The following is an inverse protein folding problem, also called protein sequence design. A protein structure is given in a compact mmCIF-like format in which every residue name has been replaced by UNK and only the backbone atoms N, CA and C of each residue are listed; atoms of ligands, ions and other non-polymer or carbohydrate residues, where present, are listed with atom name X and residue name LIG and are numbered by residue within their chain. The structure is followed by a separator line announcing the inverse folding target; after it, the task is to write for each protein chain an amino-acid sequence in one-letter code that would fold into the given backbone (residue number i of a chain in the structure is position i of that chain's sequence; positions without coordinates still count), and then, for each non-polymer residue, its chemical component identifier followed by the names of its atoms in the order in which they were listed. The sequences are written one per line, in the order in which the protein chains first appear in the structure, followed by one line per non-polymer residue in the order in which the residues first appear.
data_IF_319667483154
#
_entry.id   IF_319667483154
#
_cell.length_a   1.000
_cell.length_b   1.000
_cell.length_c   1.000
_cell.angle_alpha   90.00
_cell.angle_beta   90.00
_cell.angle_gamma   90.00
#
_symmetry.space_group_name_H-M   'P 1'
#
loop_
_entity.id
_entity.type
_entity.pdbx_description
1 polymer ?
#
# COMPACT_ATOMS: atom_id res chain seq x y z
N UNK A 1 22.20 9.02 -2.05
CA UNK A 1 21.33 9.67 -3.03
C UNK A 1 20.89 8.06 -3.59
N UNK A 2 19.97 7.61 -3.67
CA UNK A 2 19.95 6.27 -4.84
C UNK A 2 20.49 6.59 -5.88
N UNK A 3 21.16 5.68 -6.78
CA UNK A 3 21.41 5.61 -8.11
C UNK A 3 20.14 5.08 -8.93
N UNK A 4 19.37 6.21 -9.23
CA UNK A 4 18.67 6.01 -10.30
C UNK A 4 18.89 5.31 -11.96
N UNK A 5 18.15 4.45 -12.71
CA UNK A 5 18.60 4.33 -14.07
C UNK A 5 18.22 5.45 -14.98
N UNK A 6 18.95 6.45 -15.43
CA UNK A 6 18.18 6.82 -16.11
C UNK A 6 17.24 6.69 -17.91
N UNK A 7 16.20 7.27 -17.42
CA UNK A 7 15.20 6.87 -19.07
C UNK A 7 15.84 7.64 -20.08
N UNK A 8 15.81 8.90 -20.03
CA UNK A 8 15.54 9.83 -20.46
C UNK A 8 16.80 11.17 -20.63
N UNK A 9 17.27 12.15 -21.12
CA UNK A 9 17.51 13.07 -20.71
C UNK A 9 17.27 14.49 -22.00
N UNK A 10 16.19 15.47 -21.95
CA UNK A 10 15.64 15.92 -22.42
C UNK A 10 15.91 17.18 -21.72
N UNK A 11 16.49 18.60 -22.85
CA UNK A 11 16.53 19.79 -22.78
C UNK A 11 17.30 20.01 -20.64
N UNK A 12 18.24 19.16 -20.59
CA UNK A 12 19.05 19.17 -19.31
C UNK A 12 18.21 18.63 -17.98
N UNK A 13 17.14 18.22 -18.38
CA UNK A 13 16.28 17.26 -17.58
C UNK A 13 16.35 16.00 -17.81
N UNK A 14 16.71 15.30 -16.62
CA UNK A 14 17.01 13.58 -16.73
C UNK A 14 15.53 12.53 -15.98
N UNK A 15 15.12 12.25 -16.53
CA UNK A 15 13.73 11.51 -16.36
C UNK A 15 14.34 10.30 -16.05
N UNK A 16 13.89 9.50 -14.91
CA UNK A 16 14.19 8.25 -14.58
C UNK A 16 13.27 7.25 -14.83
N UNK A 17 13.64 6.26 -14.89
CA UNK A 17 12.35 4.61 -15.14
C UNK A 17 11.39 4.45 -13.79
N UNK A 18 11.95 4.67 -13.00
CA UNK A 18 11.19 4.78 -11.30
C UNK A 18 10.13 5.99 -11.59
N UNK A 19 10.35 6.82 -11.65
CA UNK A 19 9.15 8.29 -12.12
C UNK A 19 8.69 7.74 -12.98
N UNK A 20 8.97 7.10 -13.96
CA UNK A 20 8.23 6.67 -15.55
C UNK A 20 7.26 5.72 -15.14
N UNK A 21 7.42 4.83 -14.49
CA UNK A 21 6.71 3.41 -13.63
C UNK A 21 5.71 4.11 -12.48
N UNK A 22 5.61 5.42 -12.10
CA UNK A 22 5.13 5.84 -10.94
C UNK A 22 3.90 6.53 -11.63
N UNK A 23 4.85 7.30 -12.84
CA UNK A 23 3.40 8.26 -13.34
C UNK A 23 2.63 7.46 -14.01
N UNK A 24 3.07 6.10 -14.64
CA UNK A 24 2.05 5.26 -15.59
C UNK A 24 0.89 4.46 -14.63
N UNK A 25 1.46 4.17 -13.18
CA UNK A 25 0.60 4.00 -12.22
C UNK A 25 -0.34 5.01 -12.00
N UNK A 26 0.13 6.28 -11.77
CA UNK A 26 -0.57 6.99 -11.54
C UNK A 26 -1.92 6.74 -12.66
N UNK A 27 -1.58 7.67 -14.11
CA UNK A 27 -2.37 6.94 -15.22
C UNK A 27 -3.29 5.64 -15.16
N UNK A 28 -2.44 4.74 -15.22
CA UNK A 28 -3.56 3.58 -14.81
C UNK A 28 -4.59 3.60 -13.66
N UNK A 29 -4.21 3.84 -12.17
CA UNK A 29 -5.46 4.35 -11.40
C UNK A 29 -6.53 5.41 -11.81
N UNK A 30 -6.12 6.49 -12.52
CA UNK A 30 -7.04 7.53 -13.20
C UNK A 30 -7.74 7.30 -14.07
N UNK A 31 -6.98 6.17 -14.78
CA UNK A 31 -8.19 5.56 -16.24
C UNK A 31 -9.08 4.85 -15.70
N UNK A 32 -8.70 4.01 -14.55
CA UNK A 32 -9.81 3.06 -13.72
C UNK A 32 -10.58 3.30 -12.91
N UNK A 33 -9.99 4.80 -11.83
CA UNK A 33 -10.87 5.28 -11.48
C UNK A 33 -12.31 6.21 -12.49
N UNK A 34 -12.20 6.43 -13.50
CA UNK A 34 -12.66 7.46 -14.33
C UNK A 34 -13.71 6.15 -15.14
N UNK A 35 -12.97 4.67 -15.49
CA UNK A 35 -14.43 3.24 -15.73
C UNK A 35 -15.32 3.43 -14.81
N UNK A 36 -14.81 3.37 -13.67
CA UNK A 36 -15.27 2.69 -12.75
C UNK A 36 -16.82 3.97 -11.89
N UNK A 37 -16.43 5.29 -12.42
CA UNK A 37 -17.45 6.25 -12.16
C UNK A 37 -18.30 6.71 -13.29
N UNK A 38 -17.41 6.04 -14.27
CA UNK A 38 -18.63 5.52 -15.47
C UNK A 38 -19.98 4.90 -15.42
N UNK A 39 -19.45 3.17 -14.44
CA UNK A 39 -20.54 2.38 -14.53
C UNK A 39 -21.09 2.69 -13.06
N UNK A 40 -20.30 3.61 -11.92
CA UNK A 40 -21.63 3.97 -11.16
C UNK A 40 -22.75 5.05 -11.48
N UNK A 41 -22.11 5.64 -13.20
CA UNK A 41 -23.39 6.44 -13.11
C UNK A 41 -22.76 7.49 -12.32
N UNK A 42 -21.52 7.95 -11.91
CA UNK A 42 -21.45 9.15 -11.37
C UNK A 42 -22.03 10.64 -11.62
N UNK A 43 -21.91 11.49 -11.54
CA UNK A 43 -22.13 12.84 -12.29
C UNK A 43 -20.83 13.09 -12.94
N UNK A 44 -21.26 14.06 -14.20
CA UNK A 44 -20.65 14.41 -15.22
C UNK A 44 -19.64 14.99 -14.87
N UNK A 45 -17.76 15.26 -15.27
CA UNK A 45 -16.82 15.79 -14.19
C UNK A 45 -16.19 15.18 -13.48
N UNK A 46 -16.90 14.28 -11.99
CA UNK A 46 -17.08 14.06 -11.55
C UNK A 46 -15.28 13.14 -11.32
N UNK A 47 -15.29 12.71 -12.16
CA UNK A 47 -13.59 11.85 -12.41
C UNK A 47 -12.79 12.73 -13.03
N UNK A 48 -12.88 13.70 -13.57
CA UNK A 48 -12.19 15.10 -14.08
C UNK A 48 -12.10 15.80 -12.83
N UNK A 49 -12.55 16.05 -12.16
CA UNK A 49 -12.53 16.85 -10.73
C UNK A 49 -11.16 16.30 -9.92
N UNK A 50 -11.99 14.43 -9.32
CA UNK A 50 -11.23 13.86 -8.63
C UNK A 50 -9.59 13.78 -9.12
N UNK A 51 -9.51 13.79 -10.70
CA UNK A 51 -7.96 13.79 -11.03
C UNK A 51 -7.25 15.11 -10.97
N UNK A 52 -8.06 16.11 -10.85
CA UNK A 52 -6.85 17.03 -10.68
C UNK A 52 -6.85 17.51 -9.22
N UNK A 53 -7.53 17.04 -8.16
CA UNK A 53 -7.43 17.46 -6.82
C UNK A 53 -6.06 15.84 -6.85
N UNK A 54 -6.72 14.76 -6.99
CA UNK A 54 -5.70 13.37 -6.57
C UNK A 54 -4.40 13.73 -6.80
N UNK A 55 -3.28 14.56 -7.25
CA UNK A 55 -2.19 14.06 -8.17
C UNK A 55 -1.96 15.46 -6.90
N UNK A 56 -1.81 16.47 -6.82
CA UNK A 56 -1.51 17.45 -5.70
C UNK A 56 -2.05 17.17 -4.31
N UNK A 57 -2.69 16.39 -4.26
CA UNK A 57 -2.98 16.18 -2.87
C UNK A 57 -2.19 15.02 -2.29
N UNK A 58 -2.49 14.40 -3.56
CA UNK A 58 -1.91 12.87 -3.23
C UNK A 58 -0.04 13.07 -2.92
N UNK A 59 0.06 14.42 -3.34
CA UNK A 59 1.56 14.41 -3.02
C UNK A 59 1.87 14.78 -1.96
N UNK A 60 1.18 16.36 -1.81
CA UNK A 60 1.50 16.86 -0.96
C UNK A 60 1.47 16.19 0.75
N UNK A 61 0.00 15.53 0.66
CA UNK A 61 -0.12 14.40 1.79
C UNK A 61 1.41 13.35 2.20
N UNK A 62 1.26 13.07 0.96
CA UNK A 62 2.72 12.00 0.80
C UNK A 62 4.13 12.55 1.66
N UNK A 63 4.45 13.55 1.28
CA UNK A 63 5.35 14.51 1.55
C UNK A 63 4.98 14.98 3.04
N UNK A 64 4.22 15.83 3.26
CA UNK A 64 3.76 16.17 4.59
C UNK A 64 4.17 14.92 5.54
N UNK A 65 2.92 13.81 5.44
CA UNK A 65 3.29 12.47 6.46
C UNK A 65 4.43 11.88 6.17
N UNK A 66 5.23 11.77 5.27
CA UNK A 66 7.03 11.44 4.97
C UNK A 66 7.90 12.36 6.23
N UNK A 67 7.98 13.36 5.97
CA UNK A 67 8.68 14.59 6.47
C UNK A 67 7.76 14.55 8.19
N UNK A 68 7.11 14.33 8.59
CA UNK A 68 6.49 14.52 9.86
C UNK A 68 6.66 12.93 10.70
N UNK A 69 6.73 11.89 10.16
CA UNK A 69 6.87 10.90 10.48
C UNK A 69 8.99 10.89 10.56
N UNK A 70 9.14 11.03 9.77
CA UNK A 70 10.85 11.49 9.40
C UNK A 70 11.79 12.38 10.63
N UNK A 71 11.09 13.50 10.77
CA UNK A 71 10.80 14.71 11.88
C UNK A 71 11.03 13.39 12.88
N UNK A 72 10.15 12.86 13.54
CA UNK A 72 9.95 12.17 14.70
C UNK A 72 10.73 11.17 14.89
N UNK A 73 12.14 10.74 13.86
CA UNK A 73 12.85 9.88 14.68
C UNK A 73 14.01 10.38 14.23
N UNK A 74 14.47 11.75 13.39
CA UNK A 74 15.57 12.19 13.07
C UNK A 74 16.02 13.52 13.55
N UNK A 75 14.60 14.30 14.36
CA UNK A 75 14.22 15.35 15.31
C UNK A 75 15.28 16.63 14.71
N UNK A 76 14.72 16.83 12.87
CA UNK A 76 14.94 17.52 12.46
C UNK A 76 13.97 18.15 11.05
N UNK A 77 12.76 18.55 11.46
CA UNK A 77 11.57 18.96 10.98
C UNK A 77 11.87 20.61 10.26
N UNK A 78 11.73 20.75 8.85
CA UNK A 78 11.43 22.00 8.42
C UNK A 78 11.11 22.39 7.64
N UNK A 79 10.09 23.00 7.82
CA UNK A 79 9.13 23.49 5.98
C UNK A 79 9.97 23.29 5.10
N UNK A 80 11.30 23.76 4.69
CA UNK A 80 11.73 23.91 3.47
C UNK A 80 12.32 22.48 3.38
N UNK A 81 12.49 21.44 4.08
CA UNK A 81 12.00 19.99 3.51
C UNK A 81 11.26 19.46 3.33
N UNK A 82 10.14 19.81 3.97
CA UNK A 82 8.65 19.75 3.39
C UNK A 82 8.42 20.34 2.03
N UNK A 83 9.08 21.13 1.57
CA UNK A 83 8.89 22.00 0.44
C UNK A 83 9.67 21.63 -0.82
N UNK A 84 11.23 20.58 -0.32
CA UNK A 84 11.32 20.34 -1.41
C UNK A 84 11.32 18.74 -2.06
N UNK A 85 10.33 18.92 -2.72
CA UNK A 85 9.71 17.63 -3.39
C UNK A 85 10.76 16.99 -4.43
N UNK A 86 11.68 17.70 -4.91
CA UNK A 86 12.81 16.69 -5.74
C UNK A 86 14.17 15.96 -4.89
N UNK A 87 13.52 16.29 -3.81
CA UNK A 87 14.64 15.61 -2.75
C UNK A 87 14.08 14.32 -2.28
N UNK A 88 13.28 13.53 -2.92
CA UNK A 88 12.71 12.20 -2.75
C UNK A 88 11.66 11.91 -1.08
N UNK A 89 11.58 11.04 -1.06
CA UNK A 89 10.92 10.87 0.69
C UNK A 89 9.29 10.59 0.23
N UNK A 90 9.11 10.00 -0.24
CA UNK A 90 7.13 9.88 -0.02
C UNK A 90 6.78 8.96 0.55
N UNK A 91 5.59 8.79 1.61
CA UNK A 91 4.79 8.10 2.28
C UNK A 91 3.43 7.36 1.28
N UNK A 92 3.60 6.54 0.84
CA UNK A 92 1.89 5.67 0.44
C UNK A 92 1.18 5.59 1.10
N UNK A 93 0.97 5.43 2.14
CA UNK A 93 -0.44 5.93 3.24
C UNK A 93 -0.16 7.75 3.08
N UNK A 94 0.75 8.47 3.05
CA UNK A 94 0.22 10.39 2.95
C UNK A 94 -0.58 10.24 1.24
N UNK A 95 -0.31 9.38 0.02
CA UNK A 95 -0.50 9.59 -1.15
C UNK A 95 -2.03 8.90 -1.17
N UNK A 96 -2.30 7.89 -0.19
CA UNK A 96 -3.88 7.21 -0.05
C UNK A 96 -4.44 8.68 0.82
N UNK A 97 -3.90 8.85 1.75
CA UNK A 97 -4.78 9.47 2.80
C UNK A 97 -5.16 10.94 1.40
N UNK A 98 -4.22 11.23 1.14
CA UNK A 98 -4.39 12.37 0.20
C UNK A 98 -5.64 12.34 -1.25
N UNK A 99 -5.29 11.07 -1.50
CA UNK A 99 -6.48 10.67 -2.30
C UNK A 99 -7.83 10.47 -1.46
N UNK A 100 -8.12 10.27 -0.62
CA UNK A 100 -9.45 9.97 0.05
C UNK A 100 -9.46 11.42 0.11
N UNK A 101 -8.83 12.15 0.60
CA UNK A 101 -9.67 14.12 0.69
C UNK A 101 -9.53 14.33 -0.18
N UNK A 102 -9.08 14.22 -1.36
CA UNK A 102 -9.24 14.48 -2.81
C UNK A 102 -10.88 13.50 -3.29
N UNK A 103 -11.20 12.89 -3.16
CA UNK A 103 -12.61 12.00 -3.39
C UNK A 103 -13.54 12.66 -2.58
N UNK A 104 -13.24 12.88 -1.24
CA UNK A 104 -14.37 13.52 0.05
C UNK A 104 -14.64 15.19 -0.60
N UNK A 105 -13.20 16.13 -0.87
CA UNK A 105 -13.45 17.40 -1.20
C UNK A 105 -14.20 17.24 -3.07
N UNK A 106 -13.83 15.98 -4.22
CA UNK A 106 -14.99 15.80 -4.78
C UNK A 106 -16.46 15.92 -4.86
N UNK A 107 -16.63 15.15 -3.31
CA UNK A 107 -18.08 14.76 -3.48
C UNK A 107 -18.80 16.03 -2.74
N UNK A 108 -17.97 16.44 -1.87
CA UNK A 108 -18.44 17.71 -1.56
C UNK A 108 -18.81 18.93 -2.62
N UNK A 109 -18.20 19.13 -3.66
CA UNK A 109 -17.93 20.00 -4.62
C UNK A 109 -19.29 19.39 -5.52
N UNK A 110 -19.48 18.24 -6.16
CA UNK A 110 -20.29 17.83 -6.80
C UNK A 110 -21.79 16.96 -6.19
N UNK A 111 -21.85 17.32 -4.52
CA UNK A 111 -22.96 17.47 -3.76
C UNK A 111 -23.51 15.82 -3.94
N UNK A 112 -22.58 14.83 -3.96
CA UNK A 112 -22.58 13.19 -4.19
C UNK A 112 -21.93 12.77 -2.76
N UNK A 113 -22.66 11.44 -2.27
CA UNK A 113 -22.22 11.14 -1.03
C UNK A 113 -20.56 10.46 -1.23
N UNK A 114 -19.84 10.51 -0.44
CA UNK A 114 -18.43 10.53 -0.56
C UNK A 114 -18.13 8.41 -0.48
N UNK A 115 -18.80 7.98 -0.16
CA UNK A 115 -18.40 6.72 -0.05
C UNK A 115 -17.97 5.84 -0.72
N UNK A 116 -19.36 5.99 -2.19
CA UNK A 116 -19.03 5.34 -3.52
C UNK A 116 -17.46 5.82 -4.09
N UNK A 117 -17.26 6.91 -3.96
CA UNK A 117 -16.30 7.53 -5.04
C UNK A 117 -14.76 6.78 -3.74
N UNK A 118 -15.03 6.35 -2.69
CA UNK A 118 -14.05 5.79 -1.91
C UNK A 118 -13.91 4.33 -2.19
N UNK A 119 -14.95 4.02 -2.11
CA UNK A 119 -15.36 1.96 -2.85
C UNK A 119 -14.42 2.09 -4.43
N UNK A 120 -14.56 2.90 -5.25
CA UNK A 120 -14.35 3.43 -6.10
C UNK A 120 -12.54 3.33 -6.24
N UNK A 121 -12.07 4.47 -5.58
CA UNK A 121 -10.74 4.63 -5.32
C UNK A 121 -9.90 3.31 -4.80
N UNK A 122 -10.50 2.79 -3.32
CA UNK A 122 -9.61 1.38 -3.34
C UNK A 122 -9.39 0.40 -4.39
N UNK A 123 -10.88 0.47 -5.18
CA UNK A 123 -11.09 -0.39 -6.26
C UNK A 123 -9.54 -0.35 -7.11
N UNK A 124 -9.43 0.66 -7.54
CA UNK A 124 -8.77 1.65 -8.94
C UNK A 124 -7.11 1.26 -7.88
N UNK A 125 -6.81 1.77 -6.82
CA UNK A 125 -5.65 1.64 -6.15
C UNK A 125 -4.39 0.53 -6.45
N UNK A 126 -4.88 -0.62 -6.46
CA UNK A 126 -3.71 -1.66 -7.08
C UNK A 126 -3.57 -1.97 -8.37
N UNK A 127 -4.27 -0.84 -9.79
CA UNK A 127 -3.18 -0.59 -10.34
C UNK A 127 -2.31 0.16 -10.60
N UNK A 128 -2.28 1.31 -9.43
CA UNK A 128 -1.22 2.07 -9.21
C UNK A 128 -0.27 1.47 -8.86
N UNK A 129 -0.64 0.76 -7.43
CA UNK A 129 0.70 -0.01 -6.46
C UNK A 129 1.31 -1.35 -7.68
N UNK A 130 0.51 -1.77 -8.81
CA UNK A 130 1.33 -3.22 -9.44
C UNK A 130 2.30 -2.01 -10.57
N UNK A 131 2.13 -1.12 -10.91
CA UNK A 131 2.81 -0.21 -11.93
C UNK A 131 3.86 0.21 -11.49
N UNK A 132 3.90 1.09 -10.19
CA UNK A 132 4.84 2.19 -9.15
C UNK A 132 5.91 1.04 -9.00
N UNK A 133 5.84 0.00 -8.38
CA UNK A 133 6.32 -0.99 -7.69
C UNK A 133 7.06 -1.86 -8.42
N UNK A 134 6.88 -2.03 -9.54
CA UNK A 134 7.81 -2.52 -10.84
C UNK A 134 9.23 -1.32 -11.17
N UNK A 135 8.71 0.00 -11.30
CA UNK A 135 9.31 0.97 -11.05
C UNK A 135 11.11 0.47 -10.19
N UNK A 136 10.91 0.42 -9.12
CA UNK A 136 11.50 0.05 -8.14
C UNK A 136 12.82 -0.45 -7.83
N UNK A 137 12.92 -1.55 -9.41
CA UNK A 137 13.25 -2.53 -9.86
C UNK A 137 14.70 -1.70 -11.15
N UNK A 138 14.06 -0.29 -10.95
CA UNK A 138 15.29 0.03 -11.85
C UNK A 138 15.87 1.38 -10.77
N UNK A 139 16.04 0.82 -9.42
CA UNK A 139 16.83 1.50 -8.29
C UNK A 139 17.63 0.35 -7.81
N UNK A 140 19.18 1.20 -7.08
CA UNK A 140 19.78 -0.07 -6.72
C UNK A 140 19.28 -0.62 -5.12
N UNK A 141 18.67 0.09 -4.37
CA UNK A 141 18.16 -0.12 -3.11
C UNK A 141 16.86 -0.36 -2.35
N UNK A 142 15.80 0.25 -3.73
CA UNK A 142 14.42 0.47 -2.86
C UNK A 142 14.01 -1.42 -3.31
N UNK A 143 13.13 -1.56 -2.62
CA UNK A 143 12.48 -2.63 -2.89
C UNK A 143 13.07 -3.63 -2.28
N UNK A 144 14.59 -3.82 -1.57
CA UNK A 144 15.22 -5.01 -1.42
C UNK A 144 14.96 -5.45 -0.18
N UNK A 145 15.24 -6.99 0.41
CA UNK A 145 15.03 -7.69 1.43
C UNK A 145 16.56 -7.71 2.44
N UNK A 146 16.08 -8.05 3.29
CA UNK A 146 17.57 -8.76 3.73
C UNK A 146 17.92 -9.61 3.07
N UNK A 147 20.14 -9.51 3.27
CA UNK A 147 20.54 -10.87 2.43
C UNK A 147 19.92 -12.18 2.93
N UNK A 148 19.50 -13.10 1.87
CA UNK A 148 18.76 -14.17 1.79
C UNK A 148 20.47 -15.14 1.85
N UNK A 149 20.11 -16.28 3.14
CA UNK A 149 20.84 -17.21 3.57
C UNK A 149 20.68 -18.48 2.88
N UNK A 150 19.30 -18.39 2.44
CA UNK A 150 18.98 -19.91 1.24
C UNK A 150 19.90 -19.89 -0.31
N UNK A 151 20.43 -20.76 -0.33
CA UNK A 151 21.21 -21.06 -1.89
C UNK A 151 19.77 -21.13 -2.77
N UNK A 152 18.98 -21.48 -2.91
CA UNK A 152 17.97 -22.29 -3.77
C UNK A 152 17.29 -20.86 -4.15
N UNK A 153 16.85 -20.10 -2.91
CA UNK A 153 16.48 -18.78 -3.30
C UNK A 153 17.27 -17.34 -3.80
N UNK A 154 18.38 -17.02 -3.29
CA UNK A 154 19.46 -16.44 -4.02
C UNK A 154 20.25 -16.45 -5.42
N UNK A 155 19.86 -18.07 -5.41
CA UNK A 155 19.98 -18.23 -7.19
C UNK A 155 18.58 -18.44 -8.03
N UNK A 156 17.47 -18.00 -7.04
CA UNK A 156 16.03 -17.61 -7.71
C UNK A 156 16.10 -16.88 -8.64
N UNK A 157 15.25 -16.35 -9.89
CA UNK A 157 14.64 -15.12 -10.46
C UNK A 157 13.86 -14.43 -9.68
N UNK A 158 13.67 -14.51 -8.52
CA UNK A 158 13.14 -13.73 -7.34
C UNK A 158 14.18 -12.98 -6.64
N UNK A 159 15.74 -13.48 -6.54
CA UNK A 159 16.78 -13.18 -6.19
C UNK A 159 17.52 -12.20 -6.68
N UNK A 160 18.02 -10.61 -6.69
CA UNK A 160 18.42 -9.97 -7.18
C UNK A 160 19.76 -9.79 -6.66
N UNK A 161 21.60 -10.24 -7.28
CA UNK A 161 22.64 -10.50 -7.02
C UNK A 161 23.41 -9.28 -7.27
N UNK A 162 24.19 -8.30 -6.14
CA UNK A 162 24.82 -7.18 -6.20
C UNK A 162 25.97 -7.46 -6.14
N UNK A 163 26.51 -8.72 -6.49
CA UNK A 163 28.18 -8.97 -6.45
C UNK A 163 28.66 -9.48 -5.02
N UNK A 164 28.21 -9.57 -3.98
CA UNK A 164 28.22 -10.02 -2.34
C UNK A 164 27.16 -10.72 -1.71
N UNK A 165 26.09 -10.00 -2.07
CA UNK A 165 24.59 -10.61 -1.39
C UNK A 165 23.73 -10.87 -2.34
N UNK A 166 22.97 -11.66 -2.14
CA UNK A 166 21.51 -11.99 -2.65
C UNK A 166 20.57 -11.60 -1.85
N UNK A 167 19.69 -10.48 -2.65
CA UNK A 167 18.37 -9.46 -1.75
C UNK A 167 17.08 -10.71 -2.95
N UNK A 168 16.38 -10.86 -1.84
CA UNK A 168 14.65 -10.68 -2.59
C UNK A 168 14.33 -9.74 -3.07
N UNK A 169 13.85 -9.41 -4.26
CA UNK A 169 12.93 -8.65 -4.82
C UNK A 169 11.59 -8.60 -4.60
N UNK A 170 11.31 -7.85 -3.66
CA UNK A 170 9.90 -7.55 -2.81
C UNK A 170 9.54 -6.95 -3.59
N UNK A 171 9.76 -5.66 -4.32
CA UNK A 171 9.01 -4.69 -5.34
C UNK A 171 8.25 -5.52 -6.37
N UNK A 172 9.36 -7.08 -7.42
CA UNK A 172 8.36 -7.89 -7.90
C UNK A 172 6.93 -8.88 -7.18
N UNK A 173 7.36 -9.13 -6.41
CA UNK A 173 6.08 -9.84 -5.73
C UNK A 173 5.11 -8.89 -4.82
N UNK A 174 5.73 -7.70 -4.76
CA UNK A 174 3.89 -6.54 -4.12
C UNK A 174 3.36 -6.61 -5.46
N UNK A 175 4.15 -5.84 -6.44
CA UNK A 175 3.26 -5.91 -7.69
C UNK A 175 2.70 -6.81 -8.47
N UNK A 176 3.26 -7.90 -8.28
CA UNK A 176 2.41 -9.20 -8.89
C UNK A 176 0.99 -9.18 -7.92
N UNK A 177 1.37 -9.04 -6.53
CA UNK A 177 0.24 -9.45 -5.35
C UNK A 177 -0.99 -8.22 -5.43
N UNK A 178 -0.68 -6.85 -6.53
CA UNK A 178 -1.24 -6.00 -6.39
C UNK A 178 -2.23 -6.06 -7.95
N UNK A 179 -1.12 -6.81 -8.73
CA UNK A 179 -2.11 -7.08 -10.12
C UNK A 179 -2.90 -8.09 -9.59
N UNK A 180 -2.60 -9.16 -8.88
CA UNK A 180 -3.90 -9.92 -8.49
C UNK A 180 -5.11 -9.27 -8.38
N UNK A 181 -4.98 -8.61 -7.17
CA UNK A 181 -6.07 -7.63 -6.64
C UNK A 181 -6.37 -6.28 -7.24
N UNK A 182 -5.97 -5.88 -8.58
CA UNK A 182 -6.50 -5.36 -9.62
C UNK A 182 -7.57 -5.72 -10.32
N UNK A 183 -6.64 -7.37 -10.77
CA UNK A 183 -7.96 -8.25 -11.65
C UNK A 183 -8.89 -9.05 -10.73
N UNK A 184 -8.68 -8.54 -9.00
CA UNK A 184 -9.78 -9.42 -8.86
C UNK A 184 -10.86 -8.21 -8.49
N UNK A 185 -10.43 -6.83 -8.00
CA UNK A 185 -11.56 -5.76 -7.88
C UNK A 185 -12.05 -5.88 -9.63
N UNK A 186 -11.34 -5.55 -10.73
CA UNK A 186 -11.82 -5.10 -11.81
C UNK A 186 -12.79 -6.45 -12.24
N UNK A 187 -12.91 -8.31 -11.85
CA UNK A 187 -13.88 -9.04 -12.52
C UNK A 187 -14.40 -8.87 -11.30
N UNK A 188 -14.73 -8.14 -10.36
CA UNK A 188 -16.09 -8.67 -9.07
C UNK A 188 -16.75 -6.62 -9.28
N UNK A 189 -16.18 -5.86 -9.67
CA UNK A 189 -17.28 -4.65 -10.41
C UNK A 189 -17.50 -5.17 -11.65
N UNK A 190 -16.81 -5.87 -12.55
CA UNK A 190 -17.44 -6.41 -13.66
C UNK A 190 -18.77 -7.50 -13.64
N UNK A 191 -18.48 -7.85 -13.18
CA UNK A 191 -19.66 -9.16 -12.51
C UNK A 191 -20.72 -8.41 -11.62
N UNK A 192 -20.33 -7.52 -10.55
CA UNK A 192 -21.69 -7.24 -10.10
C UNK A 192 -22.07 -5.48 -10.77
N UNK A 193 -21.68 -5.10 -11.41
CA UNK A 193 -21.83 -3.89 -12.09
C UNK A 193 -21.93 -2.45 -11.33
N UNK A 194 -21.26 -2.68 -9.47
CA UNK A 194 -21.03 -1.27 -9.05
C UNK A 194 -19.60 -1.92 -8.08
N UNK A 195 -18.74 -0.58 -7.88
CA UNK A 195 -17.75 -0.79 -6.82
C UNK A 195 -17.70 -0.76 -5.22
N UNK A 196 -19.53 -0.68 -4.85
CA UNK A 196 -20.16 -0.87 -3.52
C UNK A 196 -19.20 -1.86 -2.66
N UNK A 197 -18.69 -1.72 -1.64
CA UNK A 197 -18.01 -2.77 -0.81
C UNK A 197 -16.52 -2.58 -0.79
N UNK A 198 -16.28 -1.95 -2.14
CA UNK A 198 -14.58 -2.56 -2.44
C UNK A 198 -13.55 -1.42 -0.93
N UNK A 199 -14.03 -0.58 -0.70
CA UNK A 199 -13.80 0.47 0.45
C UNK A 199 -12.87 -0.65 1.46
N UNK A 200 -13.93 -1.10 2.31
CA UNK A 200 -13.42 -2.10 3.39
C UNK A 200 -13.13 -3.23 2.97
N UNK A 201 -13.17 -4.02 1.88
CA UNK A 201 -12.54 -4.82 1.65
C UNK A 201 -11.10 -4.44 0.95
N UNK A 202 -11.00 -3.35 0.22
CA UNK A 202 -9.79 -3.20 -0.26
C UNK A 202 -8.74 -2.47 1.01
N UNK A 203 -9.17 -1.71 2.23
CA UNK A 203 -8.80 -1.74 3.69
C UNK A 203 -8.23 -3.47 4.34
N UNK A 204 -8.96 -3.98 4.10
CA UNK A 204 -8.64 -5.38 4.60
C UNK A 204 -7.27 -6.01 3.58
N UNK A 205 -7.67 -6.30 2.77
CA UNK A 205 -6.49 -6.81 1.84
C UNK A 205 -5.40 -6.57 1.11
N UNK A 206 -5.37 -4.93 0.93
CA UNK A 206 -4.36 -4.13 1.01
C UNK A 206 -3.44 -3.44 2.35
N UNK A 207 -4.34 -3.39 3.32
CA UNK A 207 -3.62 -3.57 4.62
C UNK A 207 -2.73 -4.42 5.13
N UNK A 208 -3.04 -5.75 4.78
CA UNK A 208 -3.02 -7.15 5.66
C UNK A 208 -1.56 -7.42 4.08
N UNK A 209 -2.02 -7.55 2.64
CA UNK A 209 -0.77 -7.24 2.03
C UNK A 209 0.49 -6.31 2.19
N UNK A 210 0.24 -4.87 2.52
CA UNK A 210 1.38 -4.20 2.44
C UNK A 210 2.34 -4.37 4.09
N UNK A 211 1.31 -4.45 4.62
CA UNK A 211 2.08 -4.97 6.04
C UNK A 211 2.99 -5.87 6.10
N UNK A 212 2.81 -6.90 5.82
CA UNK A 212 3.82 -8.07 4.94
C UNK A 212 4.70 -7.88 4.35
N UNK A 213 4.55 -7.26 3.05
CA UNK A 213 5.35 -6.51 2.23
C UNK A 213 6.53 -5.59 2.61
N UNK A 214 6.02 -4.45 3.78
CA UNK A 214 6.82 -3.33 4.51
C UNK A 214 7.21 -4.77 5.99
N UNK A 215 7.00 -5.66 6.02
CA UNK A 215 8.24 -6.38 6.60
C UNK A 215 9.24 -6.92 5.66
N UNK A 216 9.11 -7.66 4.75
CA UNK A 216 10.05 -7.52 3.74
C UNK A 216 11.12 -6.52 2.90
N UNK A 217 10.86 -5.91 3.40
CA UNK A 217 11.87 -4.89 2.50
C UNK A 217 12.28 -4.22 4.40
N UNK A 218 13.67 -4.10 3.12
CA UNK A 218 14.86 -3.85 4.32
C UNK A 218 15.77 -2.48 4.01
N UNK A 219 14.41 -1.17 3.14
CA UNK A 219 15.74 -0.13 3.27
C UNK A 219 15.38 0.76 4.02
N UNK A 220 15.98 1.77 4.37
CA UNK A 220 16.35 2.58 5.39
C UNK A 220 14.35 4.07 5.90
N UNK A 221 13.77 3.31 4.76
CA UNK A 221 12.59 4.37 4.15
C UNK A 221 11.43 4.34 5.78
N UNK A 222 11.93 5.20 5.89
CA UNK A 222 10.67 5.55 7.75
C UNK A 222 10.66 4.25 8.45
N UNK A 223 11.54 3.81 8.62
CA UNK A 223 11.86 2.85 9.50
C UNK A 223 12.34 2.92 10.86
N UNK A 224 11.97 2.56 11.89
CA UNK A 224 12.37 2.69 13.15
C UNK A 224 12.57 1.30 14.15
N UNK A 225 14.01 0.99 14.07
CA UNK A 225 14.50 -0.33 15.04
C UNK A 225 13.90 -0.84 13.65
N UNK A 226 13.42 -1.98 14.03
CA UNK A 226 12.76 -3.17 13.10
C UNK A 226 11.63 -2.77 12.35
N UNK A 227 11.12 -2.29 12.98
CA UNK A 227 9.76 -2.06 12.49
C UNK A 227 9.38 -1.04 11.45
N UNK A 228 8.81 -0.87 10.40
CA UNK A 228 8.21 0.19 9.42
C UNK A 228 7.23 0.80 10.24
N UNK A 229 7.47 2.26 10.01
CA UNK A 229 5.86 2.76 10.43
C UNK A 229 4.92 3.10 9.49
N UNK A 230 5.29 2.59 7.95
CA UNK A 230 4.28 2.26 6.92
C UNK A 230 3.63 0.87 7.42
N UNK A 231 4.25 -0.02 8.03
CA UNK A 231 3.79 -1.22 8.76
C UNK A 231 2.70 -1.09 9.32
N UNK A 232 3.10 -0.27 9.99
CA UNK A 232 2.12 0.47 10.99
C UNK A 232 0.82 0.90 10.85
N UNK A 233 0.98 1.68 9.86
CA UNK A 233 -0.44 2.69 9.26
C UNK A 233 -1.06 1.56 8.35
N UNK A 234 -0.78 0.65 7.49
CA UNK A 234 -1.35 -0.21 7.10
C UNK A 234 -2.31 -1.57 7.94
N UNK A 235 -1.16 -1.52 9.09
CA UNK A 235 -2.03 -2.80 10.65
C UNK A 235 -2.75 -2.09 10.67
N UNK A 236 -2.96 -0.53 11.14
CA UNK A 236 -4.21 0.36 11.47
C UNK A 236 -5.27 0.55 10.11
N UNK A 237 -5.21 -0.04 9.15
CA UNK A 237 -5.56 0.21 8.07
C UNK A 237 -7.19 -1.26 8.21
N UNK A 238 -6.07 -2.67 8.05
CA UNK A 238 -6.75 -3.47 8.12
C UNK A 238 -7.61 -3.92 9.26
N UNK A 239 -7.36 -3.33 10.82
CA UNK A 239 -7.80 -3.21 11.45
C UNK A 239 -8.79 -2.77 11.33
N UNK A 240 -8.95 -1.50 11.13
CA UNK A 240 -10.06 -0.74 11.18
C UNK A 240 -10.88 -1.52 10.12
N UNK A 241 -10.34 -1.73 8.83
CA UNK A 241 -11.78 -2.46 8.05
C UNK A 241 -12.07 -3.99 8.81
N UNK A 242 -11.67 -4.88 9.85
CA UNK A 242 -12.14 -5.82 10.31
C UNK A 242 -12.78 -5.49 11.70
N UNK A 243 -12.61 -4.48 11.68
CA UNK A 243 -13.48 -3.71 13.32
C UNK A 243 -14.69 -3.64 12.67
N UNK A 244 -14.82 -2.24 11.39
CA UNK A 244 -16.08 -2.30 11.02
C UNK A 244 -16.83 -3.46 10.42
N UNK A 245 -16.27 -4.21 9.89
CA UNK A 245 -16.83 -5.81 9.56
C UNK A 245 -17.90 -6.35 10.70
N UNK A 246 -16.99 -6.59 11.75
CA UNK A 246 -17.06 -7.04 13.22
C UNK A 246 -18.61 -6.28 13.49
N UNK A 247 -18.43 -4.54 13.64
CA UNK A 247 -19.45 -3.82 13.88
C UNK A 247 -20.51 -3.94 13.15
N UNK A 248 -20.65 -4.77 11.85
CA UNK A 248 -22.17 -4.69 11.23
C UNK A 248 -22.72 -6.21 11.78
N UNK A 249 -22.07 -7.33 12.55
CA UNK A 249 -22.16 -8.78 13.07
C UNK A 249 -22.54 -8.55 14.17
N UNK A 250 -22.04 -7.62 15.27
CA UNK A 250 -22.46 -7.19 16.89
C UNK A 250 -21.61 -7.25 17.55
N UNK A 251 -21.94 -6.61 19.04
CA UNK A 251 -20.63 -6.15 20.05
C UNK A 251 -19.37 -7.16 20.03
N UNK A 252 -20.05 -8.47 20.39
CA UNK A 252 -19.26 -9.88 20.76
C UNK A 252 -18.19 -9.86 19.42
N UNK A 253 -18.73 -9.35 17.95
CA UNK A 253 -17.78 -10.23 17.29
C UNK A 253 -16.61 -8.86 17.19
N UNK A 254 -17.02 -7.67 17.46
CA UNK A 254 -16.40 -6.05 18.01
C UNK A 254 -14.77 -6.35 18.60
N UNK A 255 -15.36 -7.36 19.93
CA UNK A 255 -14.75 -8.05 20.97
C UNK A 255 -13.55 -8.61 20.77
N UNK A 256 -14.13 -10.08 19.79
CA UNK A 256 -13.24 -10.88 18.98
C UNK A 256 -12.33 -10.43 18.05
N UNK A 257 -12.23 -9.12 16.98
CA UNK A 257 -11.63 -8.48 16.36
C UNK A 257 -10.70 -7.71 17.48
N UNK A 258 -10.95 -6.77 17.79
CA UNK A 258 -9.98 -6.35 19.15
C UNK A 258 -8.94 -7.44 19.21
N UNK A 259 -9.39 -8.12 19.79
CA UNK A 259 -8.41 -9.17 20.73
C UNK A 259 -7.32 -10.25 19.15
N UNK A 260 -7.95 -10.20 18.01
CA UNK A 260 -7.68 -10.62 17.11
C UNK A 260 -6.35 -10.09 16.70
N UNK A 261 -7.07 -8.79 16.29
CA UNK A 261 -5.96 -7.28 16.25
C UNK A 261 -5.17 -7.22 17.26
N UNK A 262 -4.90 -7.24 18.56
CA UNK A 262 -3.64 -7.48 19.55
C UNK A 262 -3.04 -8.23 19.50
N UNK A 263 -3.74 -9.73 18.99
CA UNK A 263 -2.84 -10.55 19.32
C UNK A 263 -1.83 -10.76 18.10
N UNK A 264 -2.55 -10.19 16.88
CA UNK A 264 -1.60 -9.82 15.37
C UNK A 264 -0.33 -9.00 16.19
N UNK A 265 -0.64 -8.00 16.45
CA UNK A 265 0.36 -7.12 16.62
C UNK A 265 1.26 -7.30 17.36
N UNK A 266 0.76 -7.96 18.80
CA UNK A 266 1.75 -8.55 19.30
C UNK A 266 3.02 -9.76 19.06
N UNK A 267 2.56 -10.72 18.24
CA UNK A 267 2.79 -11.33 17.15
C UNK A 267 3.29 -10.80 16.14
N UNK A 268 3.02 -9.79 15.74
CA UNK A 268 3.75 -9.38 14.47
C UNK A 268 5.66 -8.58 15.04
N UNK A 269 5.22 -8.37 15.97
CA UNK A 269 6.42 -7.13 16.85
C UNK A 269 7.30 -8.74 17.70
N UNK A 270 6.80 -9.85 17.75
CA UNK A 270 7.79 -11.03 18.36
C UNK A 270 8.42 -11.45 16.58
N UNK A 271 7.55 -11.50 15.77
CA UNK A 271 8.09 -12.18 14.59
C UNK A 271 9.94 -10.86 14.08
N UNK A 272 8.97 -9.60 14.14
CA UNK A 272 9.97 -8.71 13.73
C UNK A 272 11.47 -8.57 14.51
N UNK A 273 11.03 -8.73 15.80
CA UNK A 273 12.26 -9.21 16.69
C UNK A 273 12.99 -10.19 16.49
N UNK A 274 12.68 -11.40 16.36
CA UNK A 274 13.15 -12.83 15.64
C UNK A 274 13.64 -12.73 14.75
N UNK A 275 12.83 -12.03 13.81
CA UNK A 275 13.87 -11.85 11.85
C UNK A 275 15.18 -10.75 11.99
N UNK A 276 14.87 -10.31 13.24
CA UNK A 276 16.35 -8.98 13.11
C UNK A 276 17.53 -9.79 14.42
N UNK A 277 17.03 -10.42 15.17
CA UNK A 277 18.24 -11.04 16.15
C UNK A 277 17.99 -12.67 16.67
N UNK A 278 17.79 -13.34 15.95
CA UNK A 278 17.31 -14.91 16.17
C UNK A 278 18.26 -15.56 14.73
N UNK A 279 18.43 -16.35 14.91
CA UNK A 279 19.67 -17.87 14.12
C UNK A 279 18.51 -18.58 13.26
N UNK A 280 17.18 -18.22 13.74
CA UNK A 280 16.02 -19.02 13.06
C UNK A 280 15.93 -18.63 11.13
N UNK A 281 15.93 -19.45 10.75
CA UNK A 281 15.84 -19.49 9.68
C UNK A 281 14.37 -18.20 8.71
N UNK A 282 15.00 -17.26 8.31
CA UNK A 282 13.63 -15.92 7.57
C UNK A 282 12.97 -16.71 7.28
N UNK A 283 12.87 -17.89 6.05
CA UNK A 283 11.83 -18.52 5.55
C UNK A 283 10.33 -18.82 6.40
N UNK A 284 11.21 -19.68 7.39
CA UNK A 284 10.30 -20.12 8.76
C UNK A 284 9.29 -19.02 9.26
N UNK A 285 9.97 -17.54 9.63
CA UNK A 285 9.41 -16.76 10.24
C UNK A 285 8.64 -15.77 9.07
N UNK A 286 8.87 -15.77 8.14
CA UNK A 286 7.99 -15.22 7.13
C UNK A 286 7.06 -16.03 6.69
N UNK A 287 6.89 -17.63 6.79
CA UNK A 287 6.01 -18.43 6.72
C UNK A 287 5.09 -18.16 8.51
N UNK A 288 5.22 -18.14 9.25
CA UNK A 288 4.71 -17.62 10.25
C UNK A 288 3.92 -16.60 10.27
N UNK A 289 4.63 -15.19 9.88
CA UNK A 289 4.28 -14.28 9.28
C UNK A 289 2.90 -13.99 8.58
N UNK A 290 2.80 -14.69 7.65
CA UNK A 290 1.52 -15.28 6.48
C UNK A 290 1.15 -15.72 7.32
N UNK A 291 1.06 -16.85 7.68
CA UNK A 291 -0.10 -17.77 8.62
C UNK A 291 -1.07 -16.38 9.78
N UNK A 292 0.12 -15.88 10.39
CA UNK A 292 -0.39 -14.49 11.60
C UNK A 292 -1.41 -13.48 10.67
N UNK A 293 -0.93 -12.95 9.17
CA UNK A 293 -2.19 -12.10 8.64
C UNK A 293 -3.05 -12.03 7.91
N UNK A 294 -2.80 -13.77 7.53
CA UNK A 294 -4.04 -15.00 7.37
C UNK A 294 -5.09 -14.56 8.17
N UNK A 295 -4.87 -14.42 9.65
CA UNK A 295 -6.34 -14.57 10.28
C UNK A 295 -6.89 -13.43 10.49
N UNK A 296 -6.62 -12.25 10.33
CA UNK A 296 -7.59 -10.71 10.28
C UNK A 296 -8.24 -10.74 8.78
N UNK A 297 -7.41 -10.96 7.78
CA UNK A 297 -7.82 -11.03 6.80
C UNK A 297 -9.08 -12.12 6.83
N UNK A 298 -8.97 -13.81 6.78
CA UNK A 298 -10.23 -14.70 6.61
C UNK A 298 -11.35 -14.41 7.81
N UNK A 299 -10.94 -13.38 8.89
CA UNK A 299 -11.79 -13.05 10.03
C UNK A 299 -12.89 -12.06 9.26
N UNK A 300 -11.87 -11.28 8.69
CA UNK A 300 -13.17 -10.06 8.04
C UNK A 300 -13.58 -10.14 6.89
N UNK A 301 -13.33 -11.54 6.18
CA UNK A 301 -13.69 -12.10 4.93
C UNK A 301 -15.11 -12.86 5.51
N UNK A 302 -14.63 -13.44 6.48
CA UNK A 302 -16.15 -14.28 7.12
C UNK A 302 -17.76 -13.20 7.87
N UNK A 303 -17.01 -12.09 7.94
CA UNK A 303 -17.81 -11.31 9.06
C UNK A 303 -18.85 -10.60 7.62
N UNK A 304 -17.98 -10.61 6.63
CA UNK A 304 -18.34 -9.59 5.48
C UNK A 304 -19.48 -10.38 4.43
N UNK A 305 -18.87 -11.83 4.80
CA UNK A 305 -20.01 -12.76 4.46
C UNK A 305 -21.12 -12.71 5.63
N UNK A 306 -20.76 -13.07 6.69
CA UNK A 306 -22.30 -13.02 7.52
C UNK A 306 -23.27 -11.39 7.65
N UNK A 307 -22.47 -10.37 7.53
CA UNK A 307 -23.35 -9.21 7.36
C UNK A 307 -24.21 -9.22 6.00
N UNK A 308 -23.74 -10.04 5.46
CA UNK A 308 -25.11 -10.18 4.38
C UNK A 308 -26.05 -10.84 4.39
N UNK A 309 -26.05 -11.90 5.14
CA UNK A 309 -27.30 -12.58 5.61
C UNK A 309 -27.94 -12.04 6.69
N UNK A 310 -29.97 -11.79 6.30
CA UNK A 310 -30.48 -11.17 7.17
C UNK A 310 -29.99 -11.76 8.43
#
# INVERSE_FOLDING_TARGET
MFEETAAFSLFGLTGYWYGAFVAWGAALFLLFFARYCRMEKCKNGTAALFSALCIPLGLLCSRVLFCLLDFRFHGMFSLRAAAMFWGGGFSMVGALLGAALAAWITARIQKIPALPLLDILMAALPFFICAARMGEGFTELLGRSRPLNTAWLANSFLAQNDGYDAYLRTYLLESLTAGILAIFFAARIQKRKTAQGSLLLGMLLLGTTQALFESLRFDSHMRYSFISMQQILFACMFAAALILYAARCGKKQVIIAIAVCALVAGGAVGLEFMIDRSSVSSLLLYAAYILLLALPAGLGLYYKKRSKTP
#
